data_IF_001167271863
#
_entry.id   IF_001167271863
#
_cell.length_a   1.000
_cell.length_b   1.000
_cell.length_c   1.000
_cell.angle_alpha   90.00
_cell.angle_beta   90.00
_cell.angle_gamma   90.00
#
_symmetry.space_group_name_H-M   'P 1'
#
loop_
_entity.id
_entity.type
_entity.pdbx_description
1 polymer ?
#
# COMPACT_ATOMS: atom_id res chain seq x y z
N UNK A 1 -2.26 -5.48 -21.17
CA UNK A 1 -1.54 -4.27 -22.59
C UNK A 1 -1.80 -4.51 -23.74
N UNK A 2 -2.96 -3.56 -24.15
CA UNK A 2 -3.02 -3.61 -25.54
C UNK A 2 -2.59 -2.07 -26.41
N UNK A 3 -3.05 -1.12 -25.82
CA UNK A 3 -2.50 -0.15 -26.94
C UNK A 3 -1.27 0.57 -26.98
N UNK A 4 -0.62 0.66 -25.88
CA UNK A 4 0.56 0.69 -25.59
C UNK A 4 1.47 0.18 -25.99
N UNK A 5 1.41 -1.04 -26.51
CA UNK A 5 2.23 -1.92 -27.37
C UNK A 5 2.17 -1.65 -29.09
N UNK A 6 0.90 -1.66 -29.48
CA UNK A 6 0.67 -0.82 -30.61
C UNK A 6 1.31 0.32 -30.89
N UNK A 7 1.21 1.40 -29.96
CA UNK A 7 1.90 2.72 -30.33
C UNK A 7 3.13 2.23 -30.12
N UNK A 8 4.51 1.30 -29.40
CA UNK A 8 5.76 1.28 -29.20
C UNK A 8 6.16 0.65 -30.71
N UNK A 9 5.45 -0.69 -31.35
CA UNK A 9 5.67 -1.37 -32.48
C UNK A 9 5.61 0.02 -33.65
N UNK A 10 4.52 0.70 -33.67
CA UNK A 10 4.12 1.51 -34.49
C UNK A 10 5.64 2.66 -34.71
N UNK A 11 6.18 3.29 -33.31
CA UNK A 11 7.07 4.16 -33.62
C UNK A 11 8.78 3.60 -33.92
N UNK A 12 8.77 2.68 -33.82
CA UNK A 12 9.80 1.58 -34.35
C UNK A 12 9.79 1.63 -35.22
N UNK A 13 8.99 1.92 -36.15
CA UNK A 13 8.85 1.24 -37.83
C UNK A 13 8.63 2.43 -38.42
N UNK A 14 7.90 3.56 -37.54
CA UNK A 14 7.95 5.09 -38.17
C UNK A 14 7.26 4.95 -39.74
N UNK A 15 6.24 3.58 -40.11
CA UNK A 15 5.53 3.66 -41.20
C UNK A 15 3.99 3.69 -40.39
N UNK A 16 3.15 4.54 -41.10
CA UNK A 16 1.61 4.67 -40.54
C UNK A 16 0.53 3.75 -41.35
N UNK A 17 1.13 3.19 -42.89
CA UNK A 17 0.46 2.24 -43.19
C UNK A 17 -0.02 0.56 -42.27
N UNK A 18 1.14 0.31 -41.74
CA UNK A 18 0.68 -0.75 -40.86
C UNK A 18 0.13 -0.58 -39.45
N UNK A 19 -0.53 0.88 -39.22
CA UNK A 19 -0.69 0.74 -37.93
C UNK A 19 -2.15 0.08 -37.72
N UNK A 20 -3.07 0.19 -38.74
CA UNK A 20 -4.30 -0.24 -38.48
C UNK A 20 -4.16 -2.03 -38.56
N UNK A 21 -3.35 -2.46 -39.52
CA UNK A 21 -3.18 -4.04 -39.47
C UNK A 21 -2.98 -4.76 -37.89
N UNK A 22 -1.82 -4.08 -37.65
CA UNK A 22 -1.06 -4.30 -36.12
C UNK A 22 -1.97 -3.99 -34.79
N UNK A 23 -2.87 -3.15 -34.95
CA UNK A 23 -3.51 -2.97 -33.90
C UNK A 23 -4.59 -4.27 -33.96
N UNK A 24 -5.81 -4.76 -35.11
CA UNK A 24 -6.62 -5.66 -35.05
C UNK A 24 -5.54 -7.05 -35.10
N UNK A 25 -4.42 -7.11 -35.35
CA UNK A 25 -3.75 -8.40 -34.71
C UNK A 25 -3.54 -8.74 -33.17
N UNK A 26 -2.87 -7.71 -32.69
CA UNK A 26 -3.18 -7.61 -31.67
C UNK A 26 -4.42 -7.75 -30.76
N UNK A 27 -5.20 -6.74 -30.96
CA UNK A 27 -6.17 -7.16 -30.61
C UNK A 27 -6.84 -8.52 -30.74
N UNK A 28 -7.04 -9.68 -31.41
CA UNK A 28 -7.43 -11.08 -31.78
C UNK A 28 -6.14 -11.57 -31.10
N UNK A 29 -5.15 -11.40 -31.08
CA UNK A 29 -4.11 -12.21 -30.36
C UNK A 29 -4.51 -12.17 -28.48
N UNK A 30 -4.73 -10.83 -28.38
CA UNK A 30 -5.28 -10.65 -26.79
C UNK A 30 -6.41 -11.58 -26.47
N UNK A 31 -7.56 -11.22 -27.10
CA UNK A 31 -8.92 -11.54 -27.50
C UNK A 31 -8.57 -13.66 -27.08
N UNK A 32 -8.14 -14.05 -27.91
CA UNK A 32 -8.02 -15.65 -27.71
C UNK A 32 -6.81 -15.70 -26.95
N UNK A 33 -5.93 -15.18 -26.49
CA UNK A 33 -5.11 -15.38 -25.34
C UNK A 33 -5.66 -15.33 -23.60
N UNK A 34 -6.71 -14.50 -23.85
CA UNK A 34 -7.64 -13.96 -22.66
C UNK A 34 -8.69 -15.00 -22.38
N UNK A 35 -9.19 -15.64 -23.77
CA UNK A 35 -10.32 -16.97 -23.88
C UNK A 35 -9.59 -18.23 -23.09
N UNK A 36 -8.32 -18.42 -23.52
CA UNK A 36 -7.44 -19.26 -22.51
C UNK A 36 -7.20 -19.31 -21.14
N UNK A 37 -6.72 -17.93 -21.00
CA UNK A 37 -6.32 -18.01 -19.82
C UNK A 37 -6.44 -16.06 -19.40
N UNK A 38 -7.01 -16.05 -18.18
CA UNK A 38 -7.15 -14.45 -17.83
C UNK A 38 -6.08 -13.41 -17.84
N UNK A 39 -5.12 -14.19 -17.24
CA UNK A 39 -4.10 -13.66 -16.53
C UNK A 39 -2.37 -13.46 -17.25
N UNK A 40 -2.21 -12.33 -17.71
CA UNK A 40 -0.82 -12.16 -18.94
C UNK A 40 0.25 -12.68 -17.86
N UNK A 41 1.41 -12.64 -18.53
CA UNK A 41 3.08 -13.06 -17.92
C UNK A 41 3.41 -12.56 -16.11
N UNK A 42 2.68 -11.15 -16.79
CA UNK A 42 3.43 -10.63 -15.29
C UNK A 42 2.74 -10.56 -14.38
N UNK A 43 1.01 -10.49 -14.10
CA UNK A 43 0.21 -11.38 -13.56
C UNK A 43 0.46 -12.14 -12.42
N UNK A 44 0.71 -13.18 -13.92
CA UNK A 44 1.01 -14.76 -13.55
C UNK A 44 2.37 -14.76 -12.71
N UNK A 45 3.68 -14.12 -12.82
CA UNK A 45 4.97 -14.02 -12.39
C UNK A 45 4.54 -12.88 -10.73
N UNK A 46 3.73 -12.23 -10.81
CA UNK A 46 3.32 -11.79 -9.48
C UNK A 46 2.92 -12.31 -8.51
N UNK A 47 2.03 -13.48 -9.19
CA UNK A 47 0.74 -14.20 -8.16
C UNK A 47 1.75 -15.17 -7.87
N UNK A 48 2.79 -15.51 -8.89
CA UNK A 48 3.94 -16.44 -8.30
C UNK A 48 5.33 -16.14 -7.46
N UNK A 49 5.11 -15.03 -7.23
CA UNK A 49 5.88 -14.47 -6.19
C UNK A 49 5.08 -14.16 -4.81
N UNK A 50 4.21 -14.37 -4.66
CA UNK A 50 3.39 -13.74 -3.30
C UNK A 50 3.37 -12.52 -3.68
N UNK A 51 3.52 -11.14 -4.35
CA UNK A 51 3.80 -9.79 -3.91
C UNK A 51 2.05 -9.46 -3.83
N UNK A 52 2.14 -8.13 -2.72
CA UNK A 52 0.68 -7.66 -2.56
C UNK A 52 0.28 -6.71 -3.66
N UNK A 53 -0.26 -7.24 -4.39
CA UNK A 53 -0.52 -6.95 -5.89
C UNK A 53 -2.14 -6.27 -6.07
N UNK A 54 -3.07 -4.92 -5.85
CA UNK A 54 -4.40 -4.76 -5.90
C UNK A 54 -4.63 -4.60 -7.28
N UNK A 55 -5.03 -5.69 -8.06
CA UNK A 55 -5.83 -5.72 -9.43
C UNK A 55 -6.77 -4.73 -9.40
N UNK A 56 -6.95 -3.46 -10.53
CA UNK A 56 -8.31 -2.30 -10.96
C UNK A 56 -9.21 -3.53 -11.50
N UNK A 57 -9.18 -4.13 -11.99
CA UNK A 57 -9.89 -4.80 -12.96
C UNK A 57 -10.04 -6.45 -12.26
N UNK A 58 -9.74 -6.23 -10.71
CA UNK A 58 -10.37 -7.69 -10.46
C UNK A 58 -11.84 -8.13 -9.89
N UNK A 59 -12.34 -8.90 -10.68
CA UNK A 59 -13.88 -9.14 -9.99
C UNK A 59 -13.83 -9.95 -8.57
N UNK A 60 -13.66 -8.75 -7.59
CA UNK A 60 -14.08 -9.33 -6.50
C UNK A 60 -15.77 -9.94 -6.42
N UNK A 61 -15.68 -10.78 -5.43
CA UNK A 61 -16.90 -11.89 -5.86
C UNK A 61 -18.13 -10.87 -4.78
N UNK A 62 -17.44 -10.07 -3.92
CA UNK A 62 -17.88 -9.70 -2.49
C UNK A 62 -17.48 -8.33 -2.55
N UNK A 63 -18.67 -6.89 -1.99
CA UNK A 63 -18.78 -6.24 -1.77
C UNK A 63 -18.04 -5.85 -0.33
N UNK A 64 -16.52 -6.42 0.03
CA UNK A 64 -16.26 -6.48 1.18
C UNK A 64 -15.99 -4.52 1.78
N UNK A 65 -16.36 -4.41 3.08
CA UNK A 65 -16.81 -3.47 4.33
C UNK A 65 -15.71 -3.42 4.19
N UNK A 66 -15.09 -2.04 4.69
CA UNK A 66 -13.88 -1.69 5.41
C UNK A 66 -13.92 -2.51 6.36
N UNK A 67 -14.85 -2.50 7.40
CA UNK A 67 -14.68 -3.45 9.00
C UNK A 67 -14.12 -4.81 8.66
N UNK A 68 -14.76 -5.74 7.45
CA UNK A 68 -13.93 -6.90 7.30
C UNK A 68 -12.56 -7.21 6.89
N UNK A 69 -12.14 -5.62 6.73
CA UNK A 69 -10.88 -6.06 6.33
C UNK A 69 -9.53 -5.34 7.18
N UNK A 70 -10.36 -4.50 8.01
CA UNK A 70 -9.85 -3.35 8.77
C UNK A 70 -8.53 -4.12 9.98
N UNK A 71 -7.66 -3.64 10.20
CA UNK A 71 -6.82 -4.36 11.42
C UNK A 71 -6.84 -2.75 12.96
N UNK A 72 -7.01 -3.37 13.99
CA UNK A 72 -7.92 -4.74 14.21
C UNK A 72 -9.58 -4.72 14.07
N UNK A 73 -9.63 -6.17 13.34
CA UNK A 73 -10.53 -6.37 13.18
C UNK A 73 -11.90 -6.55 14.24
N UNK A 74 -12.97 -6.80 14.53
CA UNK A 74 -13.96 -7.82 15.10
C UNK A 74 -13.38 -8.42 15.72
N UNK A 75 -13.35 -8.15 17.16
CA UNK A 75 -12.87 -9.33 18.12
C UNK A 75 -11.13 -9.33 18.60
N UNK A 76 -10.59 -8.71 17.49
CA UNK A 76 -8.83 -8.14 17.52
C UNK A 76 -8.52 -7.35 18.76
N UNK A 77 -7.04 -8.07 19.22
CA UNK A 77 -6.78 -6.74 20.35
C UNK A 77 -6.71 -5.51 19.95
N UNK A 78 -6.98 -4.64 20.70
CA UNK A 78 -6.64 -2.92 21.10
C UNK A 78 -5.59 -2.29 19.71
N UNK A 79 -6.28 -1.48 18.92
CA UNK A 79 -5.25 -0.45 18.15
C UNK A 79 -4.22 0.05 18.93
N UNK A 80 -3.15 0.27 18.30
CA UNK A 80 -1.79 0.90 19.06
C UNK A 80 -2.23 2.08 18.40
N UNK A 81 -2.44 3.19 19.20
CA UNK A 81 -2.43 4.39 19.19
C UNK A 81 -1.29 5.16 19.74
N UNK A 82 -1.28 6.96 19.07
CA UNK A 82 -0.80 7.35 20.16
C UNK A 82 -1.43 8.67 20.52
N UNK A 83 -1.09 8.79 21.68
CA UNK A 83 -1.99 10.03 22.29
C UNK A 83 -1.66 11.60 22.39
N UNK A 84 -2.31 12.33 21.93
CA UNK A 84 -2.22 13.76 21.88
C UNK A 84 -1.10 14.13 23.10
N UNK A 85 -1.59 14.11 24.40
CA UNK A 85 -1.34 14.98 25.82
C UNK A 85 -0.62 13.42 26.52
N UNK A 86 -0.82 12.76 26.51
CA UNK A 86 -0.75 11.87 27.58
C UNK A 86 0.56 10.47 27.04
N UNK A 87 0.92 10.70 26.34
CA UNK A 87 2.29 9.73 26.03
C UNK A 87 3.59 10.32 26.48
N UNK A 88 4.35 9.58 27.25
CA UNK A 88 5.22 9.98 27.49
C UNK A 88 6.51 9.93 26.53
N UNK A 89 8.11 9.54 26.14
CA UNK A 89 9.01 9.06 25.19
C UNK A 89 9.06 8.21 25.50
N UNK A 90 9.12 7.41 26.62
CA UNK A 90 9.05 5.84 27.50
C UNK A 90 8.07 5.12 26.49
N UNK A 91 7.55 5.76 26.82
CA UNK A 91 6.16 4.95 26.45
C UNK A 91 5.93 4.87 24.87
N UNK A 92 6.34 6.03 23.87
CA UNK A 92 6.24 6.16 22.22
C UNK A 92 7.57 5.00 21.95
N UNK A 93 8.60 4.51 22.85
CA UNK A 93 10.06 4.12 22.68
C UNK A 93 9.17 2.52 22.74
N UNK A 94 8.52 2.17 23.94
CA UNK A 94 8.18 0.78 23.95
C UNK A 94 7.53 0.51 22.79
N UNK A 95 6.02 1.70 22.73
CA UNK A 95 5.53 1.26 21.59
C UNK A 95 6.23 0.71 19.84
N UNK A 96 7.22 1.75 20.04
CA UNK A 96 8.07 1.18 18.78
C UNK A 96 8.63 0.01 18.87
N UNK A 97 9.36 -0.35 20.25
CA UNK A 97 10.05 -2.04 20.36
C UNK A 97 9.87 -2.94 20.14
N UNK A 98 8.03 -2.57 20.75
CA UNK A 98 6.74 -3.96 20.71
C UNK A 98 6.17 -3.93 19.42
N UNK A 99 6.18 -3.28 18.67
CA UNK A 99 5.46 -3.00 17.11
C UNK A 99 5.94 -2.98 15.98
N UNK A 100 6.01 -3.47 14.86
CA UNK A 100 6.34 -3.48 13.55
C UNK A 100 5.61 -2.51 12.78
N UNK A 101 4.72 -1.74 13.07
CA UNK A 101 3.74 -0.62 12.42
C UNK A 101 5.01 0.15 12.05
N UNK A 102 4.55 0.85 10.35
CA UNK A 102 5.00 1.75 9.81
C UNK A 102 4.14 3.27 10.18
N UNK A 103 3.13 3.26 10.68
CA UNK A 103 2.73 4.33 11.36
C UNK A 103 1.75 3.98 12.13
N UNK A 104 1.28 5.03 13.25
CA UNK A 104 -0.01 5.03 14.50
C UNK A 104 -0.79 6.18 13.92
N UNK A 105 -1.87 5.86 14.24
CA UNK A 105 -2.86 6.89 14.29
C UNK A 105 -2.67 7.93 15.71
N UNK A 106 -3.13 9.20 15.57
CA UNK A 106 -3.15 9.58 16.74
C UNK A 106 -4.37 10.13 17.46
N UNK A 107 -4.97 9.95 18.31
CA UNK A 107 -6.01 10.07 18.80
C UNK A 107 -5.72 11.11 20.01
N UNK A 108 -6.94 11.43 20.46
CA UNK A 108 -7.17 12.61 21.95
C UNK A 108 -6.69 11.98 23.02
N UNK A 109 -7.55 10.89 23.27
CA UNK A 109 -7.07 9.81 24.54
C UNK A 109 -6.98 8.44 24.50
N UNK A 110 -7.22 7.58 25.62
CA UNK A 110 -7.47 6.50 25.63
C UNK A 110 -8.90 5.81 25.41
N UNK A 111 -9.32 6.79 26.42
CA UNK A 111 -10.86 7.17 26.54
C UNK A 111 -11.56 7.13 25.25
N UNK A 112 -11.35 8.69 24.59
CA UNK A 112 -11.56 9.59 23.63
C UNK A 112 -10.93 9.05 22.15
N UNK A 113 -10.99 8.26 21.76
CA UNK A 113 -10.19 7.79 19.95
C UNK A 113 -10.75 8.38 19.08
N UNK A 114 -10.79 9.34 19.42
CA UNK A 114 -11.17 10.61 18.32
C UNK A 114 -9.74 11.38 17.22
N UNK A 115 -9.91 10.75 16.41
CA UNK A 115 -9.02 10.61 15.35
C UNK A 115 -8.30 12.50 15.27
N UNK A 116 -6.92 12.57 15.59
CA UNK A 116 -6.48 13.90 15.32
C UNK A 116 -5.66 13.47 13.77
N UNK A 117 -4.80 13.00 14.10
CA UNK A 117 -4.07 12.49 12.98
C UNK A 117 -3.09 11.12 12.75
N UNK A 118 -2.69 11.58 11.68
CA UNK A 118 -1.52 10.49 11.82
C UNK A 118 0.01 10.74 11.45
N UNK A 119 1.04 9.78 12.42
CA UNK A 119 2.34 9.89 12.54
C UNK A 119 2.87 8.54 12.07
N UNK A 120 4.01 8.42 11.17
CA UNK A 120 4.71 7.60 10.25
C UNK A 120 5.73 7.45 11.59
N UNK A 121 6.06 6.12 11.53
CA UNK A 121 6.80 5.53 12.33
C UNK A 121 9.19 5.87 12.17
N UNK A 122 9.26 6.52 10.78
CA UNK A 122 10.14 7.21 10.18
C UNK A 122 10.58 8.49 10.81
N UNK A 123 9.00 9.52 10.90
CA UNK A 123 9.12 10.62 11.64
C UNK A 123 9.42 10.33 13.01
N UNK A 124 8.26 9.80 13.51
CA UNK A 124 9.21 9.53 15.08
C UNK A 124 10.62 9.46 15.24
N UNK A 125 10.78 8.38 14.78
CA UNK A 125 12.28 7.93 14.90
C UNK A 125 13.38 9.28 14.96
N UNK A 126 13.42 10.04 13.65
CA UNK A 126 13.80 11.36 13.45
C UNK A 126 13.49 11.95 14.38
N UNK A 127 12.04 12.17 15.15
CA UNK A 127 12.48 13.55 15.75
C UNK A 127 12.71 12.90 16.81
N UNK A 128 12.76 11.78 18.09
CA UNK A 128 13.18 10.82 18.72
C UNK A 128 14.90 11.05 18.77
N UNK A 129 15.50 10.45 17.27
CA UNK A 129 16.85 11.19 17.36
C UNK A 129 17.55 12.54 17.38
N UNK A 130 16.50 13.36 16.99
CA UNK A 130 16.74 14.79 16.83
C UNK A 130 16.40 15.48 18.63
N UNK A 131 16.02 15.15 18.95
CA UNK A 131 15.35 15.21 20.51
C UNK A 131 16.61 15.34 21.47
N UNK A 132 16.86 13.91 21.37
CA UNK A 132 17.73 13.40 22.19
C UNK A 132 19.45 14.75 21.87
N UNK A 133 19.17 14.77 20.13
CA UNK A 133 20.69 15.76 19.98
C UNK A 133 20.77 17.07 20.86
N UNK A 134 19.15 17.40 20.88
CA UNK A 134 19.60 19.33 21.34
C UNK A 134 18.94 19.28 23.01
N UNK A 135 18.25 17.57 23.04
CA UNK A 135 17.91 18.50 24.52
C UNK A 135 18.80 16.85 25.46
N UNK A 136 19.34 17.36 26.38
CA UNK A 136 20.25 16.90 27.54
C UNK A 136 19.42 15.73 28.36
N UNK A 137 17.86 16.40 28.13
CA UNK A 137 16.73 15.80 29.50
C UNK A 137 16.55 14.59 28.68
N UNK A 138 16.39 14.21 27.96
CA UNK A 138 15.66 13.33 27.12
C UNK A 138 16.51 11.50 27.29
N UNK A 139 16.54 11.34 28.36
CA UNK A 139 17.40 10.07 28.33
C UNK A 139 16.34 8.52 28.24
N UNK A 140 16.81 7.65 27.79
CA UNK A 140 16.71 6.06 27.83
C UNK A 140 16.58 5.66 29.06
N UNK A 141 15.37 5.04 28.99
CA UNK A 141 15.51 4.14 30.37
C UNK A 141 16.13 2.64 30.02
#
# INVERSE_FOLDING_TARGET
MTVSLVVIMFELTGSLEFIVPTMVATMFAKWIGDAFYKMGIYDAHIDLNGYPFLDNKGEYPYSTVAIQVMKPGPGGGMLRVITQDTMTVGDIEVLLRETNFNGFPVVVSEENLYLVGFCPRRDLQLALHSARKLQPYVVTN
#
